data_IF_402108142050
#
_entry.id   IF_402108142050
#
_cell.length_a   1.000
_cell.length_b   1.000
_cell.length_c   1.000
_cell.angle_alpha   90.00
_cell.angle_beta   90.00
_cell.angle_gamma   90.00
#
_symmetry.space_group_name_H-M   'P 1'
#
loop_
_entity.id
_entity.type
_entity.pdbx_description
1 polymer ?
#
# COMPACT_ATOMS: atom_id res chain seq x y z
N UNK A 1 -6.25 12.12 12.64
CA UNK A 1 -6.61 11.30 11.94
C UNK A 1 -6.07 9.92 11.85
N UNK A 2 -6.84 8.61 11.41
CA UNK A 2 -6.72 7.33 11.96
C UNK A 2 -6.50 6.74 10.24
N UNK A 3 -5.21 5.76 10.59
CA UNK A 3 -4.73 5.13 9.21
C UNK A 3 -4.58 3.47 9.46
N UNK A 4 -4.12 2.79 8.60
CA UNK A 4 -3.99 1.48 8.96
C UNK A 4 -5.29 0.66 8.65
N UNK A 5 -4.76 -0.84 8.54
CA UNK A 5 -6.29 -1.80 8.45
C UNK A 5 -7.55 -1.11 9.35
N UNK A 6 -6.57 -1.09 10.69
CA UNK A 6 -7.61 -0.74 11.35
C UNK A 6 -8.40 0.83 11.61
N UNK A 7 -7.62 1.32 10.89
CA UNK A 7 -7.90 2.86 11.22
C UNK A 7 -7.68 3.20 12.59
N UNK A 8 -6.44 2.82 13.20
CA UNK A 8 -6.14 3.30 14.82
C UNK A 8 -4.72 4.00 14.77
N UNK A 9 -4.38 4.05 13.83
CA UNK A 9 -2.93 4.64 13.81
C UNK A 9 -2.30 5.86 12.91
N UNK A 10 -1.48 6.58 13.44
CA UNK A 10 -0.95 7.71 12.58
C UNK A 10 0.19 7.01 11.59
N UNK A 11 0.12 8.34 10.78
CA UNK A 11 1.07 7.92 9.50
C UNK A 11 2.69 8.18 9.89
N UNK A 12 3.67 7.81 9.61
CA UNK A 12 4.78 7.95 9.31
C UNK A 12 5.41 8.37 8.18
N UNK A 13 5.37 9.67 7.51
CA UNK A 13 5.46 10.55 6.83
C UNK A 13 7.17 9.92 6.13
N UNK A 14 7.87 9.47 6.81
CA UNK A 14 9.27 8.62 6.00
C UNK A 14 8.84 7.02 5.49
N UNK A 15 7.56 6.74 5.86
CA UNK A 15 7.45 5.21 5.47
C UNK A 15 6.03 5.12 4.25
N UNK A 16 5.89 5.99 4.18
CA UNK A 16 4.77 6.05 2.69
C UNK A 16 5.83 6.13 1.43
N UNK A 17 4.73 5.38 0.56
CA UNK A 17 4.93 5.55 -0.93
C UNK A 17 4.15 5.92 -1.66
N UNK A 18 4.47 6.98 -2.90
CA UNK A 18 3.44 7.75 -3.61
C UNK A 18 3.89 7.47 -4.76
N UNK A 19 2.19 7.30 -5.50
CA UNK A 19 2.06 6.63 -7.19
C UNK A 19 1.43 7.90 -7.41
N UNK A 20 1.96 8.69 -8.63
CA UNK A 20 1.20 9.75 -9.53
C UNK A 20 0.24 8.97 -10.51
N UNK A 21 -0.73 9.56 -10.61
CA UNK A 21 -1.61 9.47 -11.79
C UNK A 21 -1.94 10.81 -12.67
N UNK A 22 -1.34 10.55 -14.25
CA UNK A 22 -1.60 11.67 -15.03
C UNK A 22 -2.64 11.67 -15.53
N UNK A 23 -3.31 12.65 -15.99
CA UNK A 23 -4.68 13.21 -16.66
C UNK A 23 -4.54 12.06 -17.66
N UNK A 24 -6.40 11.39 -17.47
CA UNK A 24 -6.74 11.01 -18.54
C UNK A 24 -5.51 9.09 -18.35
N UNK A 25 -5.05 9.05 -17.27
CA UNK A 25 -4.41 7.42 -16.88
C UNK A 25 -5.20 7.16 -15.52
N UNK A 26 -5.29 5.84 -15.16
CA UNK A 26 -5.13 4.90 -14.02
C UNK A 26 -4.00 4.37 -13.27
N UNK A 27 -4.45 3.65 -12.18
CA UNK A 27 -3.23 2.89 -11.38
C UNK A 27 -3.93 1.59 -11.40
N UNK A 28 -3.07 0.59 -11.82
CA UNK A 28 -3.56 -1.01 -11.62
C UNK A 28 -2.60 -1.31 -10.88
N UNK A 29 -2.74 -1.55 -9.80
CA UNK A 29 -2.23 -2.03 -8.30
C UNK A 29 -2.32 -4.09 -8.32
N UNK A 30 -1.87 -4.18 -8.03
CA UNK A 30 -1.83 -5.84 -7.77
C UNK A 30 -0.49 -6.26 -7.16
N UNK A 31 -0.65 -7.39 -6.12
CA UNK A 31 -0.38 -7.71 -4.76
C UNK A 31 0.25 -8.98 -4.74
N UNK A 32 1.23 -9.27 -3.87
CA UNK A 32 1.71 -10.37 -3.47
C UNK A 32 2.00 -10.79 -2.05
N UNK A 33 1.95 -11.28 -1.48
CA UNK A 33 2.98 -11.89 0.03
C UNK A 33 3.94 -12.82 0.41
N UNK A 34 4.99 -12.87 0.46
CA UNK A 34 6.06 -14.31 1.05
C UNK A 34 6.11 -14.08 2.45
N UNK A 35 4.85 -13.47 3.09
CA UNK A 35 4.76 -13.17 4.76
C UNK A 35 4.63 -14.52 5.68
N UNK A 36 5.59 -14.59 6.83
CA UNK A 36 4.89 -15.52 7.57
C UNK A 36 3.77 -14.21 9.15
N UNK A 37 4.29 -12.62 9.05
CA UNK A 37 3.32 -12.53 9.75
C UNK A 37 1.70 -11.98 9.39
N UNK A 38 1.00 -11.22 9.75
CA UNK A 38 0.03 -10.52 9.52
C UNK A 38 0.59 -9.61 8.26
N UNK A 39 -0.19 -9.29 7.61
CA UNK A 39 0.27 -8.08 6.53
C UNK A 39 -0.52 -6.96 5.69
N UNK A 40 -0.20 -6.22 5.31
CA UNK A 40 -1.04 -5.46 5.09
C UNK A 40 -0.83 -3.62 4.11
N UNK A 41 -1.19 -3.64 2.95
CA UNK A 41 -0.81 -2.46 2.06
C UNK A 41 -2.42 -1.52 1.78
N UNK A 42 -2.21 -0.33 2.22
CA UNK A 42 -3.35 0.85 2.62
C UNK A 42 -3.20 1.96 1.39
N UNK A 43 -4.35 1.89 1.12
CA UNK A 43 -4.16 2.90 -0.32
C UNK A 43 -4.97 4.04 0.33
N UNK A 44 -4.65 5.32 -0.17
CA UNK A 44 -5.54 6.83 0.63
C UNK A 44 -5.38 7.56 -0.51
N UNK A 45 -6.29 8.62 -0.89
CA UNK A 45 -5.63 9.52 -1.64
C UNK A 45 -4.67 10.50 -1.13
N UNK A 46 -4.14 11.69 -1.56
CA UNK A 46 -3.06 12.50 -0.80
C UNK A 46 -3.91 13.41 0.01
N UNK A 47 -5.25 13.85 -0.50
CA UNK A 47 -6.05 14.84 0.49
C UNK A 47 -6.90 14.24 1.11
N UNK A 48 -7.15 13.03 1.10
CA UNK A 48 -8.24 12.25 2.32
C UNK A 48 -7.26 10.96 3.20
N UNK A 49 -7.90 11.11 4.38
CA UNK A 49 -7.45 10.07 5.15
C UNK A 49 -8.81 8.69 4.89
N UNK A 50 -9.42 8.98 3.80
CA UNK A 50 -10.62 7.73 3.75
C UNK A 50 -9.71 6.90 2.85
N UNK A 51 -9.31 5.45 3.54
CA UNK A 51 -9.11 4.12 3.01
C UNK A 51 -9.98 3.87 1.74
N UNK A 52 -8.48 3.44 0.43
CA UNK A 52 -9.94 3.62 -0.83
C UNK A 52 -10.17 1.71 -0.82
N UNK A 53 -8.78 1.11 -0.30
CA UNK A 53 -8.28 -0.48 -0.55
C UNK A 53 -7.61 -0.63 0.61
N UNK A 54 -7.74 -1.37 0.75
CA UNK A 54 -6.82 -2.94 1.93
C UNK A 54 -6.68 -3.66 1.11
N UNK A 55 -4.57 -4.52 1.02
CA UNK A 55 -4.80 -6.29 0.86
C UNK A 55 -3.64 -6.34 1.39
N UNK A 56 -3.40 -7.55 1.87
CA UNK A 56 -2.89 -8.20 2.49
C UNK A 56 -2.78 -9.91 2.29
N UNK A 57 -2.12 -10.31 3.27
CA UNK A 57 -2.61 -12.14 3.68
C UNK A 57 -3.28 -12.63 4.57
N UNK A 58 -3.47 -14.12 4.65
CA UNK A 58 -4.01 -14.25 5.53
C UNK A 58 -5.99 -14.56 5.07
N UNK A 59 -6.65 -13.90 6.04
CA UNK A 59 -7.89 -13.36 5.61
C UNK A 59 -7.92 -11.81 4.77
N UNK A 60 -7.30 -11.20 4.31
CA UNK A 60 -7.11 -10.07 3.99
C UNK A 60 -6.88 -10.75 2.00
N UNK A 61 -7.59 -10.30 1.14
CA UNK A 61 -7.69 -10.25 -0.50
C UNK A 61 -6.35 -9.61 -0.95
N UNK A 62 -5.66 -10.54 -1.72
CA UNK A 62 -4.88 -10.10 -2.72
C UNK A 62 -5.35 -9.38 -4.37
N UNK A 63 -6.06 -9.92 -4.48
CA UNK A 63 -6.66 -9.43 -5.61
C UNK A 63 -6.09 -7.99 -5.95
N UNK A 64 -6.19 -7.73 -7.01
CA UNK A 64 -5.97 -6.47 -7.73
C UNK A 64 -6.97 -5.59 -7.57
N UNK A 65 -6.85 -4.19 -7.90
CA UNK A 65 -7.25 -3.03 -8.01
C UNK A 65 -7.14 -1.72 -8.55
N UNK A 66 -8.17 -1.27 -8.83
CA UNK A 66 -7.73 0.18 -9.91
C UNK A 66 -8.19 1.12 -9.92
N UNK A 67 -7.88 2.61 -9.97
CA UNK A 67 -8.41 3.49 -9.53
C UNK A 67 -9.42 3.65 -10.87
N UNK A 68 -9.95 4.48 -10.43
CA UNK A 68 -11.01 5.15 -11.58
C UNK A 68 -9.96 5.92 -12.24
N UNK A 69 -10.31 6.33 -13.86
CA UNK A 69 -9.48 7.10 -14.39
C UNK A 69 -9.33 8.47 -14.33
N UNK A 70 -8.29 9.16 -13.59
CA UNK A 70 -8.10 10.43 -13.38
C UNK A 70 -9.13 11.50 -14.38
N UNK A 71 -9.71 12.27 -14.62
CA UNK A 71 -10.32 12.74 -14.64
C UNK A 71 -10.52 14.44 -14.36
N UNK A 72 -9.63 14.94 -13.70
CA UNK A 72 -9.73 15.89 -12.97
C UNK A 72 -8.21 17.35 -13.67
N UNK A 73 -8.39 17.13 -15.11
CA UNK A 73 -7.35 17.80 -15.43
C UNK A 73 -6.10 17.93 -14.72
N UNK A 74 -5.72 17.53 -13.52
CA UNK A 74 -4.50 17.27 -12.67
C UNK A 74 -4.01 15.94 -12.73
N UNK A 75 -2.66 16.25 -11.86
CA UNK A 75 -2.42 14.78 -11.31
C UNK A 75 -2.95 14.38 -9.68
N UNK A 76 -3.47 12.94 -10.10
CA UNK A 76 -3.77 12.91 -8.48
C UNK A 76 -2.52 11.86 -7.80
N UNK A 77 -2.64 11.99 -6.79
CA UNK A 77 -1.85 11.57 -5.88
C UNK A 77 -1.94 10.35 -5.10
N UNK A 78 -2.02 9.29 -4.94
CA UNK A 78 -1.87 8.25 -4.44
C UNK A 78 -0.73 7.79 -3.05
N UNK A 79 -1.79 7.92 -1.36
CA UNK A 79 -0.28 7.11 -0.36
C UNK A 79 -0.50 5.69 -0.56
N UNK A 80 0.17 4.99 -0.82
CA UNK A 80 0.40 4.07 -0.47
C UNK A 80 1.05 3.37 0.87
N UNK A 81 0.70 2.50 1.40
CA UNK A 81 1.45 2.54 3.25
C UNK A 81 1.38 0.79 3.59
N UNK A 82 2.50 0.69 3.96
CA UNK A 82 2.43 -0.78 4.16
C UNK A 82 2.41 -1.45 6.14
N UNK A 83 1.99 -2.20 6.35
CA UNK A 83 1.74 -2.24 7.69
C UNK A 83 1.84 -3.97 8.21
N UNK A 84 2.23 -4.17 9.15
CA UNK A 84 2.95 -5.97 9.90
C UNK A 84 2.17 -6.14 11.41
N UNK A 85 1.26 -6.70 11.07
CA UNK A 85 1.66 -7.48 13.22
C UNK A 85 3.04 -8.01 13.34
N UNK A 86 3.49 -8.46 14.49
CA UNK A 86 4.36 -8.97 14.92
C UNK A 86 3.99 -10.74 15.58
N UNK A 87 3.01 -11.27 14.32
CA UNK A 87 2.42 -12.75 14.53
C UNK A 87 1.07 -13.00 13.21
N UNK A 88 1.28 -13.98 13.52
CA UNK A 88 -0.06 -14.55 12.70
C UNK A 88 -1.18 -13.76 12.98
N UNK A 89 -2.47 -14.13 12.28
CA UNK A 89 -3.37 -12.92 12.79
C UNK A 89 -3.89 -13.56 14.38
N UNK A 90 -3.90 -12.26 14.63
CA UNK A 90 -4.66 -11.92 16.38
C UNK A 90 -4.81 -10.25 16.37
N UNK A 91 -6.29 -10.47 16.91
CA UNK A 91 -6.70 -9.22 17.49
C UNK A 91 -5.84 -8.76 18.54
N UNK A 92 -4.96 -9.61 19.48
CA UNK A 92 -4.85 -8.58 20.64
C UNK A 92 -2.91 -8.20 19.97
N UNK A 93 -2.71 -8.09 19.05
CA UNK A 93 -1.25 -7.53 18.37
C UNK A 93 -1.65 -6.43 17.55
N UNK A 94 -1.21 -5.37 17.86
CA UNK A 94 -1.54 -3.57 17.33
C UNK A 94 -0.72 -4.11 15.80
N UNK A 95 -1.49 -3.43 14.86
CA UNK A 95 -0.69 -3.20 13.48
C UNK A 95 0.22 -1.86 13.91
N UNK A 96 1.85 -2.34 13.25
CA UNK A 96 2.97 -1.19 12.91
C UNK A 96 3.38 -1.09 11.38
N UNK A 97 3.31 0.62 11.11
CA UNK A 97 4.08 0.74 9.78
C UNK A 97 5.69 0.32 9.64
N UNK A 98 5.20 -0.55 8.18
CA UNK A 98 6.91 -0.94 7.86
C UNK A 98 7.09 0.19 6.67
N UNK A 99 8.68 0.53 7.06
CA UNK A 99 9.20 1.30 6.04
C UNK A 99 8.83 0.58 4.89
N UNK A 100 8.33 1.32 3.39
CA UNK A 100 8.08 0.93 1.87
C UNK A 100 9.63 1.18 1.46
N UNK A 101 9.75 0.39 1.05
CA UNK A 101 10.75 0.59 -0.25
C UNK A 101 10.46 0.41 -1.42
N UNK A 102 10.72 1.62 -2.13
CA UNK A 102 10.24 2.25 -3.63
C UNK A 102 11.35 2.21 -4.82
N UNK A 103 10.56 1.34 -5.85
CA UNK A 103 11.35 1.31 -6.71
C UNK A 103 10.08 1.68 -8.23
N UNK A 104 10.65 3.17 -9.13
CA UNK A 104 9.74 3.41 -9.95
C UNK A 104 10.69 3.54 -11.17
N UNK A 105 9.80 3.86 -12.02
CA UNK A 105 10.32 3.85 -13.75
C UNK A 105 9.13 4.79 -14.03
N UNK A 106 9.28 5.22 -15.20
CA UNK A 106 8.25 6.30 -16.02
C UNK A 106 6.59 6.03 -15.87
N UNK A 107 6.23 4.91 -15.69
CA UNK A 107 4.78 4.60 -15.61
C UNK A 107 4.95 3.53 -15.05
N UNK A 108 5.58 2.61 -14.05
CA UNK A 108 5.90 1.47 -12.78
C UNK A 108 6.08 2.10 -11.60
N UNK A 109 5.57 1.61 -10.53
CA UNK A 109 6.03 1.83 -9.23
C UNK A 109 5.86 0.18 -8.48
N UNK A 110 7.09 0.10 -7.99
CA UNK A 110 7.20 -1.29 -7.09
C UNK A 110 7.32 -1.16 -6.05
N UNK A 111 6.53 -1.12 -4.48
CA UNK A 111 6.41 -1.38 -2.74
C UNK A 111 6.38 -2.36 -2.73
N UNK A 112 7.24 -2.94 -1.71
CA UNK A 112 7.80 -3.66 -1.15
C UNK A 112 8.06 -3.42 0.23
N UNK A 113 8.01 -4.03 1.43
CA UNK A 113 8.02 -4.30 3.06
C UNK A 113 8.81 -5.19 3.80
N UNK A 114 9.18 -5.44 4.41
CA UNK A 114 9.61 -6.36 5.58
C UNK A 114 9.26 -5.94 6.65
N UNK A 115 8.30 -7.39 7.50
CA UNK A 115 7.61 -7.15 8.80
C UNK A 115 8.91 -8.23 9.70
N UNK A 116 9.82 -9.14 9.38
CA UNK A 116 10.54 -8.96 10.66
C UNK A 116 12.57 -9.39 10.19
N UNK A 117 12.72 -7.82 10.11
CA UNK A 117 13.95 -7.68 9.20
C UNK A 117 14.92 -8.88 8.50
N UNK A 118 14.51 -8.25 7.33
CA UNK A 118 15.25 -8.59 6.13
C UNK A 118 15.42 -7.51 5.15
N UNK A 119 16.33 -7.90 3.45
CA UNK A 119 16.59 -7.12 2.67
C UNK A 119 16.04 -7.65 1.26
N UNK A 120 14.81 -8.36 1.15
CA UNK A 120 14.58 -8.99 0.09
C UNK A 120 12.90 -7.95 -0.07
N UNK A 121 12.06 -7.79 0.86
CA UNK A 121 11.15 -6.51 1.13
C UNK A 121 10.57 -7.30 -0.01
N UNK A 122 9.70 -8.45 0.39
CA UNK A 122 8.82 -9.39 -0.49
C UNK A 122 8.21 -10.00 0.80
N UNK A 123 7.81 -9.86 2.21
CA UNK A 123 6.96 -10.45 3.03
C UNK A 123 5.67 -9.28 2.40
N UNK A 124 5.32 -8.25 1.82
CA UNK A 124 4.28 -7.66 1.07
C UNK A 124 5.00 -6.78 -0.35
N UNK A 125 4.77 -6.95 -1.08
CA UNK A 125 4.68 -6.00 -2.67
C UNK A 125 3.14 -5.50 -3.50
N UNK A 126 3.29 -4.24 -3.82
CA UNK A 126 2.65 -4.05 -4.33
C UNK A 126 3.13 -3.56 -5.99
N UNK A 127 2.78 -3.84 -7.04
CA UNK A 127 3.48 -3.80 -7.73
C UNK A 127 2.13 -2.76 -8.87
N UNK A 128 2.62 -0.91 -9.45
CA UNK A 128 1.68 -0.38 -10.09
C UNK A 128 2.11 0.01 -11.34
N UNK A 129 1.12 -0.39 -12.20
CA UNK A 129 0.99 -0.45 -13.19
C UNK A 129 0.50 1.42 -13.77
N UNK A 130 1.04 2.59 -14.34
CA UNK A 130 0.01 3.53 -14.89
C UNK A 130 -0.45 3.46 -16.19
N UNK A 131 -1.89 3.33 -16.23
CA UNK A 131 -2.48 3.21 -18.01
C UNK A 131 -3.43 3.60 -18.05
N UNK A 132 -3.42 3.77 -19.38
CA UNK A 132 -4.78 4.67 -20.22
C UNK A 132 -5.88 3.74 -20.02
#
# INVERSE_FOLDING_TARGET
>A
MCYGPDNTKELISNQIGWVKVPCGFRAQFRFSSDAHFENAICIYPQNSDRKLVERGNYNRSLNDWATPENNTAQDEWYRVTGWHKSSPPSASKPWIMSAIRNESNANQYIFGFEDAGGEEYDDMRCYVDIVQ
#
